data_IF_118947621622
#
_entry.id   IF_118947621622
#
_cell.length_a   1.000
_cell.length_b   1.000
_cell.length_c   1.000
_cell.angle_alpha   90.00
_cell.angle_beta   90.00
_cell.angle_gamma   90.00
#
_symmetry.space_group_name_H-M   'P 1'
#
loop_
_entity.id
_entity.type
_entity.pdbx_description
1 polymer ?
#
# COMPACT_ATOMS: atom_id res chain seq x y z
N UNK A 1 -8.97 10.05 -11.43
CA UNK A 1 -8.74 9.00 -10.36
C UNK A 1 -7.27 9.64 -9.64
N UNK A 2 -7.55 10.48 -7.98
CA UNK A 2 -6.54 11.24 -7.90
C UNK A 2 -6.51 9.72 -6.50
N UNK A 3 -4.76 9.58 -6.47
CA UNK A 3 -3.87 8.26 -5.83
C UNK A 3 -4.51 7.37 -6.34
N UNK A 4 -4.72 6.70 -7.54
CA UNK A 4 -5.31 5.44 -7.79
C UNK A 4 -5.04 4.15 -7.78
N UNK A 5 -3.42 3.90 -7.21
CA UNK A 5 -2.40 3.01 -6.85
C UNK A 5 -3.14 2.91 -5.38
N UNK A 6 -3.20 3.13 -4.28
CA UNK A 6 -3.87 3.37 -3.36
C UNK A 6 -5.21 3.27 -3.34
N UNK A 7 -5.72 3.98 -4.50
CA UNK A 7 -7.87 3.36 -4.14
C UNK A 7 -7.75 1.77 -4.81
N UNK A 8 -7.05 1.40 -5.57
CA UNK A 8 -7.44 -0.33 -6.12
C UNK A 8 -6.88 -1.11 -5.06
N UNK A 9 -5.70 -0.93 -4.27
CA UNK A 9 -5.64 -1.62 -3.03
C UNK A 9 -6.36 -1.85 -2.39
N UNK A 10 -6.96 -0.29 -1.71
CA UNK A 10 -8.17 -0.52 -0.69
C UNK A 10 -9.34 -1.16 -1.19
N UNK A 11 -9.32 -0.84 -2.02
CA UNK A 11 -10.61 -2.15 -2.67
C UNK A 11 -10.35 -3.72 -2.65
N UNK A 12 -9.11 -3.56 -2.42
CA UNK A 12 -8.78 -5.37 -1.24
C UNK A 12 -8.63 -5.89 -0.29
N UNK A 13 -8.26 -4.45 0.63
CA UNK A 13 -7.89 -4.13 1.76
C UNK A 13 -8.50 -3.34 2.48
N UNK A 14 -10.36 -3.13 1.98
CA UNK A 14 -11.16 -2.28 2.88
C UNK A 14 -11.05 -1.97 4.16
N UNK A 15 -10.52 -2.86 4.89
CA UNK A 15 -10.21 -3.03 6.59
C UNK A 15 -9.31 -1.67 6.96
N UNK A 16 -8.30 -1.38 5.80
CA UNK A 16 -7.27 0.27 5.62
C UNK A 16 -7.76 1.16 5.46
N UNK A 17 -8.86 1.29 5.08
CA UNK A 17 -10.03 2.32 4.58
C UNK A 17 -9.97 3.37 5.66
N UNK A 18 -8.95 4.79 5.42
CA UNK A 18 -9.04 6.22 6.61
C UNK A 18 -7.66 5.96 6.79
N UNK A 19 -6.77 4.62 7.26
CA UNK A 19 -5.54 4.61 7.68
C UNK A 19 -4.73 4.76 6.90
N UNK A 20 -3.62 5.33 7.62
CA UNK A 20 -2.17 5.97 6.55
C UNK A 20 -1.67 4.98 6.23
N UNK A 21 -1.93 4.77 4.44
CA UNK A 21 -1.08 3.93 3.77
C UNK A 21 -0.32 4.32 2.80
N UNK A 22 0.70 3.69 2.75
CA UNK A 22 1.73 4.30 1.74
C UNK A 22 2.18 2.72 0.39
N UNK A 23 1.94 3.03 -0.32
CA UNK A 23 2.57 2.01 -1.50
C UNK A 23 3.26 2.26 -2.16
N UNK A 24 4.35 1.15 -1.94
CA UNK A 24 5.72 1.68 -2.18
C UNK A 24 6.69 0.39 -1.82
N UNK A 25 8.16 0.51 -2.24
CA UNK A 25 9.14 -0.85 -1.96
C UNK A 25 8.73 -1.98 -2.44
N UNK A 26 10.42 -2.44 -2.60
CA UNK A 26 10.26 -3.91 -2.89
C UNK A 26 9.42 -5.30 -3.13
N UNK A 27 8.52 -6.21 -3.78
CA UNK A 27 8.60 -7.38 -3.23
C UNK A 27 8.85 -8.13 -2.24
N UNK A 28 8.01 -7.96 -1.27
CA UNK A 28 8.74 -8.80 -0.15
C UNK A 28 7.63 -9.45 0.02
N UNK A 29 8.22 -11.05 0.46
CA UNK A 29 8.04 -11.80 0.87
C UNK A 29 6.75 -12.36 2.36
N UNK A 30 6.32 -11.04 2.62
CA UNK A 30 5.30 -10.96 3.35
C UNK A 30 4.08 -11.31 3.69
N UNK A 31 3.80 -10.53 1.87
CA UNK A 31 2.53 -10.48 0.93
C UNK A 31 2.56 -11.63 0.36
N UNK A 32 3.44 -12.41 0.17
CA UNK A 32 3.81 -13.83 -0.73
C UNK A 32 2.93 -14.65 0.69
N UNK A 33 3.94 -14.61 1.75
CA UNK A 33 3.34 -15.65 2.94
C UNK A 33 1.89 -15.53 2.99
N UNK A 34 1.50 -14.00 3.20
CA UNK A 34 0.07 -13.99 3.66
C UNK A 34 -0.75 -14.32 2.47
N UNK A 35 -0.44 -14.46 0.98
CA UNK A 35 -1.38 -14.71 -0.03
C UNK A 35 -1.15 -16.34 0.15
N UNK A 36 -0.13 -16.76 0.19
CA UNK A 36 0.13 -18.37 0.34
C UNK A 36 -0.74 -19.26 1.08
N UNK A 37 -0.57 -18.64 2.45
CA UNK A 37 -1.28 -18.98 3.57
C UNK A 37 -2.92 -19.07 3.63
N UNK A 38 -3.69 -17.69 3.36
CA UNK A 38 -4.84 -17.42 3.11
C UNK A 38 -6.17 -17.18 1.55
N UNK A 39 -4.84 -17.30 0.60
CA UNK A 39 -5.56 -17.21 -0.72
C UNK A 39 -6.13 -15.53 -0.68
N UNK A 40 -6.69 -15.05 -1.98
CA UNK A 40 -6.99 -13.75 -2.51
C UNK A 40 -8.71 -13.50 -1.30
N UNK A 41 -9.07 -14.63 -1.22
CA UNK A 41 -10.76 -14.24 0.03
C UNK A 41 -10.31 -13.60 1.11
N UNK A 42 -8.98 -14.20 1.83
CA UNK A 42 -9.08 -13.92 2.81
C UNK A 42 -7.63 -12.12 3.07
N UNK A 43 -7.43 -12.06 2.17
CA UNK A 43 -6.68 -10.33 2.66
C UNK A 43 -7.23 -9.25 3.23
N UNK A 44 -8.61 -9.31 3.20
CA UNK A 44 -9.93 -8.82 3.83
C UNK A 44 -10.09 -8.76 5.22
N UNK A 45 -9.71 -10.22 5.72
CA UNK A 45 -9.60 -10.73 7.03
C UNK A 45 -8.28 -10.51 7.47
N UNK A 46 -7.18 -10.02 7.09
CA UNK A 46 -6.15 -10.06 7.40
C UNK A 46 -5.88 -8.90 8.84
N UNK A 47 -5.69 -9.35 9.44
CA UNK A 47 -5.59 -7.97 11.18
C UNK A 47 -4.98 -6.85 10.28
N UNK A 48 -5.45 -5.35 11.24
CA UNK A 48 -4.45 -4.47 10.90
C UNK A 48 -2.70 -4.32 11.48
N UNK A 49 -2.87 -4.87 12.42
CA UNK A 49 -1.82 -5.37 13.24
C UNK A 49 -0.65 -6.35 12.51
N UNK A 50 -0.88 -6.85 11.89
CA UNK A 50 -0.37 -8.04 11.01
C UNK A 50 0.43 -7.22 10.16
N UNK A 51 -0.16 -5.87 9.36
CA UNK A 51 0.63 -5.19 8.28
C UNK A 51 1.85 -4.58 8.66
N UNK A 52 3.27 -4.61 7.31
CA UNK A 52 4.04 -4.08 8.24
C UNK A 52 4.02 -2.37 8.02
N UNK A 53 4.92 -2.04 8.84
CA UNK A 53 4.92 -0.59 8.78
C UNK A 53 6.12 0.35 8.76
N UNK A 54 5.69 1.39 8.02
CA UNK A 54 6.84 2.04 7.97
C UNK A 54 7.87 2.43 8.69
N UNK A 55 7.85 2.77 9.94
CA UNK A 55 8.94 2.67 10.85
C UNK A 55 10.00 1.40 11.00
N UNK A 56 9.32 0.39 10.54
CA UNK A 56 10.10 -1.35 10.41
C UNK A 56 10.84 -1.02 8.98
N UNK A 57 10.39 -0.11 7.86
CA UNK A 57 11.37 -0.35 6.69
C UNK A 57 12.68 -0.03 6.79
N UNK A 58 13.31 -0.78 6.33
CA UNK A 58 15.22 -0.56 6.33
C UNK A 58 15.47 -1.11 4.04
N UNK A 59 15.89 0.82 3.76
CA UNK A 59 16.30 -0.22 2.41
C UNK A 59 16.06 1.64 1.74
N UNK A 60 15.85 1.09 0.18
CA UNK A 60 16.61 2.58 -0.46
C UNK A 60 15.33 2.54 -1.49
N UNK A 61 14.32 3.01 -1.52
CA UNK A 61 13.11 3.02 -2.13
C UNK A 61 12.32 4.04 -2.36
N UNK A 62 11.68 4.41 -2.84
CA UNK A 62 10.18 5.58 -3.27
C UNK A 62 9.25 5.26 -2.45
N UNK A 63 8.20 6.06 -2.44
CA UNK A 63 6.67 5.69 -2.45
C UNK A 63 5.96 5.79 -3.89
N UNK A 64 5.43 5.08 -4.05
CA UNK A 64 4.54 5.11 -5.67
C UNK A 64 3.01 5.87 -5.06
N UNK A 65 2.70 5.64 -4.33
CA UNK A 65 1.47 6.49 -3.68
C UNK A 65 1.44 6.49 -2.88
N UNK A 66 0.31 7.33 -1.82
CA UNK A 66 -0.03 7.37 -0.63
C UNK A 66 -1.57 7.53 -0.64
N UNK A 67 -2.45 7.02 0.42
CA UNK A 67 -3.33 7.54 0.97
C UNK A 67 -3.38 9.17 1.21
N UNK A 68 -5.08 9.56 0.95
CA UNK A 68 -4.81 11.07 2.09
C UNK A 68 -4.43 10.82 3.48
N UNK A 69 -5.06 10.14 3.93
CA UNK A 69 -4.69 9.98 5.48
C UNK A 69 -3.87 9.97 5.64
N UNK A 70 -2.76 9.46 5.12
CA UNK A 70 -1.40 9.14 5.29
C UNK A 70 -0.32 11.22 4.49
N UNK A 71 -0.89 11.19 3.91
CA UNK A 71 -0.90 12.59 3.17
C UNK A 71 -1.15 13.71 3.98
N UNK A 72 -2.03 13.46 4.98
CA UNK A 72 -2.11 14.82 6.22
C UNK A 72 -0.48 14.60 7.18
N UNK A 73 0.02 13.47 7.06
CA UNK A 73 1.69 13.66 7.53
C UNK A 73 2.19 13.94 7.24
N UNK A 74 2.31 14.62 6.09
CA UNK A 74 3.38 15.28 4.53
C UNK A 74 3.62 14.26 4.03
N UNK A 75 3.40 12.74 4.16
CA UNK A 75 4.28 11.66 2.96
C UNK A 75 3.31 11.81 1.91
N UNK A 76 4.46 11.49 0.91
CA UNK A 76 3.80 11.87 -0.17
C UNK A 76 4.16 10.55 -1.25
N UNK A 77 3.78 11.23 -3.08
CA UNK A 77 4.69 10.53 -3.73
C UNK A 77 6.08 11.08 -4.14
N UNK A 78 6.66 10.06 -4.95
CA UNK A 78 7.77 9.57 -5.00
C UNK A 78 9.02 10.33 -4.05
N UNK A 79 8.33 10.55 -2.52
CA UNK A 79 9.16 10.46 -1.38
C UNK A 79 9.60 9.24 -0.55
N UNK A 80 10.69 9.64 -0.22
CA UNK A 80 12.00 8.43 0.08
C UNK A 80 11.24 8.04 1.04
N UNK A 81 11.21 5.99 1.55
CA UNK A 81 10.43 5.80 2.25
C UNK A 81 11.34 5.67 3.73
N UNK A 82 12.76 5.85 3.66
CA UNK A 82 12.81 6.25 4.73
C UNK A 82 12.91 7.51 5.39
N UNK A 83 12.64 8.76 4.85
CA UNK A 83 12.04 9.95 5.07
C UNK A 83 10.88 9.93 5.13
N UNK A 84 10.11 9.26 4.77
CA UNK A 84 8.56 9.05 5.00
C UNK A 84 8.20 8.40 6.38
N UNK A 85 8.96 7.52 6.99
CA UNK A 85 9.02 6.64 8.13
C UNK A 85 9.77 7.64 9.32
N UNK A 86 10.25 8.95 8.64
CA UNK A 86 10.25 9.54 10.03
C UNK A 86 8.97 10.78 9.98
N UNK A 87 8.22 11.05 8.99
CA UNK A 87 7.27 11.61 9.07
C UNK A 87 5.59 10.67 9.54
N UNK A 88 6.10 9.81 9.03
CA UNK A 88 4.52 8.73 9.69
C UNK A 88 5.03 7.62 9.98
N UNK A 89 5.54 7.18 11.31
CA UNK A 89 6.17 6.00 11.30
C UNK A 89 4.70 4.83 11.68
N UNK A 90 3.91 4.67 12.17
CA UNK A 90 2.79 4.36 11.53
C UNK A 90 2.02 3.83 11.07
N UNK A 91 2.23 4.30 9.50
CA UNK A 91 1.92 4.12 8.17
C UNK A 91 1.93 2.73 7.93
N UNK A 92 0.90 2.37 7.32
CA UNK A 92 1.26 0.76 6.66
C UNK A 92 1.44 0.80 5.30
N UNK A 93 2.71 -0.37 4.85
CA UNK A 93 3.63 0.02 3.53
C UNK A 93 2.87 -1.06 3.02
N UNK A 94 2.12 -1.17 1.92
CA UNK A 94 1.96 -2.42 0.69
C UNK A 94 2.61 -2.44 -0.21
N UNK A 95 2.84 -3.20 -1.34
CA UNK A 95 3.73 -3.43 -2.17
C UNK A 95 2.60 -3.13 -3.38
N UNK A 96 3.55 -2.97 -4.74
CA UNK A 96 2.68 -2.44 -5.78
C UNK A 96 2.19 -4.01 -6.29
N UNK A 97 0.76 -4.26 -6.38
CA UNK A 97 0.18 -4.89 -7.57
C UNK A 97 0.40 -4.65 -8.96
N UNK A 98 1.39 -4.65 -9.97
CA UNK A 98 0.90 -4.26 -11.00
C UNK A 98 -0.18 -4.71 -12.07
N UNK A 99 -0.60 -6.24 -11.53
CA UNK A 99 -1.62 -6.90 -12.30
C UNK A 99 -3.03 -6.15 -12.27
N UNK A 100 -3.01 -5.93 -10.55
CA UNK A 100 -4.83 -5.67 -10.46
C UNK A 100 -4.42 -4.00 -10.83
N UNK A 101 -3.55 -3.46 -10.96
CA UNK A 101 -3.63 -2.08 -11.31
C UNK A 101 -3.68 -2.09 -12.91
N UNK A 102 -3.35 -2.95 -14.09
CA UNK A 102 -3.35 -2.95 -14.72
C UNK A 102 -4.70 -3.20 -15.04
N UNK A 103 -5.07 -4.55 -14.76
CA UNK A 103 -6.65 -4.72 -14.90
C UNK A 103 -7.84 -3.53 -14.29
N UNK A 104 -7.61 -2.63 -13.48
CA UNK A 104 -8.59 -1.72 -13.25
C UNK A 104 -7.80 -0.66 -14.22
N UNK A 105 -6.73 0.04 -14.88
CA UNK A 105 -6.25 0.50 -15.94
C UNK A 105 -7.04 0.67 -17.00
N UNK A 106 -7.30 -0.83 -17.52
CA UNK A 106 -7.90 -1.36 -18.73
C UNK A 106 -9.40 -0.93 -18.67
N UNK A 107 -10.09 -0.85 -16.98
CA UNK A 107 -11.66 -1.17 -17.12
C UNK A 107 -11.99 0.65 -17.02
N UNK A 108 -10.96 1.05 -16.44
CA UNK A 108 -11.20 2.66 -16.59
C UNK A 108 -11.32 3.35 -17.78
N UNK A 109 -10.44 2.99 -18.75
CA UNK A 109 -10.35 3.43 -20.59
C UNK A 109 -11.20 2.67 -21.39
N UNK A 110 -12.06 1.74 -21.01
CA UNK A 110 -12.85 1.06 -21.83
C UNK A 110 -14.04 1.60 -21.69
N UNK A 111 -14.06 2.79 -20.59
CA UNK A 111 -15.67 3.28 -20.44
C UNK A 111 -15.31 4.68 -21.22
#
# INVERSE_FOLDING_TARGET
MDAFFASVELLRYPQLKGLPVVIGGGRRTVDEALLATQGERALRFISVEDFPLLKDYVGRGVITTATYAARTFGVGSAMGMMKAAKLCPQAIVLPVDFEEIRKYSRLFKGT
#
